data_IF_816433691169
#
_entry.id   IF_816433691169
#
_cell.length_a   1.000
_cell.length_b   1.000
_cell.length_c   1.000
_cell.angle_alpha   90.00
_cell.angle_beta   90.00
_cell.angle_gamma   90.00
#
_symmetry.space_group_name_H-M   'P 1'
#
loop_
_entity.id
_entity.type
_entity.pdbx_description
1 polymer ?
#
# COMPACT_ATOMS: atom_id res chain seq x y z
N UNK A 1 -8.16 -2.99 18.54
CA UNK A 1 -7.19 -2.19 18.39
C UNK A 1 -5.68 -2.93 17.49
N UNK A 2 -5.54 -2.29 16.24
CA UNK A 2 -4.12 -2.91 15.48
C UNK A 2 -3.42 -1.83 15.82
N UNK A 3 -2.01 -2.15 16.59
CA UNK A 3 -0.82 -1.26 16.70
C UNK A 3 -0.39 -2.11 15.78
N UNK A 4 0.48 -1.26 15.27
CA UNK A 4 1.72 -2.07 14.23
C UNK A 4 2.89 -0.86 13.83
N UNK A 5 3.91 -1.37 13.59
CA UNK A 5 5.06 -0.75 12.86
C UNK A 5 4.70 -0.45 11.18
N UNK A 6 4.74 0.65 11.11
CA UNK A 6 4.97 0.90 9.47
C UNK A 6 6.39 1.81 9.20
N UNK A 7 6.37 1.18 7.79
CA UNK A 7 7.74 1.74 7.14
C UNK A 7 7.38 2.37 5.49
N UNK A 8 7.13 4.00 5.45
CA UNK A 8 6.90 4.22 3.97
C UNK A 8 8.44 4.60 2.87
N UNK A 9 8.70 4.01 2.67
CA UNK A 9 9.75 4.21 1.45
C UNK A 9 8.64 4.70 0.10
N UNK A 10 9.59 5.68 -0.54
CA UNK A 10 9.51 6.36 -1.81
C UNK A 10 10.55 5.59 -2.63
N UNK A 11 9.80 4.35 -3.79
CA UNK A 11 10.91 3.37 -4.46
C UNK A 11 10.04 3.18 -5.90
N UNK A 12 10.71 3.95 -6.88
CA UNK A 12 10.71 3.67 -8.54
C UNK A 12 9.65 4.67 -8.88
N UNK A 13 9.21 5.80 -7.89
CA UNK A 13 7.98 6.76 -8.13
C UNK A 13 6.56 5.92 -7.26
N UNK A 14 6.52 4.69 -6.61
CA UNK A 14 5.48 3.94 -5.73
C UNK A 14 5.63 4.53 -4.51
N UNK A 15 5.22 4.96 -3.57
CA UNK A 15 5.30 5.08 -2.15
C UNK A 15 4.61 3.77 -1.68
N UNK A 16 5.72 3.05 -1.06
CA UNK A 16 5.56 1.74 -0.38
C UNK A 16 5.16 1.61 0.58
N UNK A 17 4.40 1.32 1.59
CA UNK A 17 4.06 1.14 3.18
C UNK A 17 4.14 -0.14 3.31
N UNK A 18 4.74 -0.52 3.88
CA UNK A 18 5.01 -1.99 5.03
C UNK A 18 4.44 -1.77 6.16
N UNK A 19 3.65 -2.78 7.11
CA UNK A 19 3.20 -2.38 8.02
C UNK A 19 3.50 -3.88 8.94
N UNK A 20 4.27 -3.93 9.88
CA UNK A 20 4.46 -5.04 10.63
C UNK A 20 3.84 -5.18 11.48
N UNK A 21 3.19 -6.47 12.12
CA UNK A 21 2.81 -6.73 13.59
C UNK A 21 1.79 -8.42 13.84
N UNK A 22 2.19 -8.67 14.91
CA UNK A 22 2.55 -10.43 15.37
C UNK A 22 2.56 -11.14 14.52
N UNK A 23 4.00 -11.26 13.66
CA UNK A 23 4.57 -11.97 12.53
C UNK A 23 3.88 -12.09 11.58
N UNK A 24 2.33 -10.95 11.27
CA UNK A 24 1.62 -10.37 9.58
C UNK A 24 2.63 -9.33 9.21
N UNK A 25 2.17 -8.76 7.91
CA UNK A 25 2.57 -8.04 6.81
C UNK A 25 1.63 -7.84 6.21
N UNK A 26 1.45 -6.35 5.74
CA UNK A 26 0.49 -5.87 5.07
C UNK A 26 1.51 -5.12 4.19
N UNK A 27 1.64 -5.08 3.17
CA UNK A 27 1.89 -3.96 1.85
C UNK A 27 1.09 -3.52 0.94
N UNK A 28 0.90 -1.94 1.30
CA UNK A 28 0.24 -1.04 0.53
C UNK A 28 1.21 -0.18 -0.47
N UNK A 29 0.79 -0.26 -1.73
CA UNK A 29 1.63 0.04 -2.42
C UNK A 29 0.59 1.26 -3.30
N UNK A 30 1.19 2.82 -3.23
CA UNK A 30 0.46 3.95 -4.11
C UNK A 30 1.32 3.80 -5.16
N UNK A 31 0.98 4.27 -6.28
CA UNK A 31 1.54 5.28 -7.60
C UNK A 31 0.17 5.03 -8.24
N UNK A 32 0.70 6.61 -8.90
CA UNK A 32 0.17 7.34 -10.59
C UNK A 32 0.52 6.99 -11.49
N UNK A 33 -1.08 6.51 -11.76
CA UNK A 33 -1.17 5.68 -13.66
C UNK A 33 -2.10 6.61 -13.96
N UNK A 34 -1.51 7.29 -14.79
CA UNK A 34 -2.56 7.74 -16.08
C UNK A 34 -3.55 9.08 -15.61
N UNK A 35 -2.83 9.82 -14.39
CA UNK A 35 -3.63 11.21 -13.91
C UNK A 35 -4.57 10.12 -12.46
N UNK A 36 -4.24 8.81 -12.57
CA UNK A 36 -5.37 8.51 -11.26
C UNK A 36 -4.50 7.53 -10.47
N UNK A 37 -4.81 7.61 -9.10
CA UNK A 37 -4.28 7.18 -7.98
C UNK A 37 -4.51 5.86 -8.09
N UNK A 38 -3.43 4.30 -8.29
CA UNK A 38 -3.83 3.33 -7.76
C UNK A 38 -3.29 2.61 -6.52
N UNK A 39 -3.82 2.54 -5.87
CA UNK A 39 -3.61 1.52 -4.59
C UNK A 39 -3.47 -0.09 -4.49
N UNK A 40 -2.88 -0.64 -4.56
CA UNK A 40 -2.63 -1.99 -4.22
C UNK A 40 -2.39 -2.66 -2.18
N UNK A 41 -3.06 -3.28 -2.55
CA UNK A 41 -3.12 -3.33 -0.59
C UNK A 41 -3.27 -5.10 -1.18
N UNK A 42 -1.54 -5.81 -0.07
CA UNK A 42 -1.45 -7.23 -0.07
C UNK A 42 -1.73 -7.42 1.75
N UNK A 43 -2.15 -8.67 1.65
CA UNK A 43 -2.02 -9.30 2.72
C UNK A 43 -2.15 -10.57 2.12
N UNK A 44 -0.93 -11.31 3.01
CA UNK A 44 -0.83 -12.86 2.83
C UNK A 44 -1.33 -13.87 1.79
N UNK A 45 -0.91 -12.70 0.67
CA UNK A 45 -1.19 -13.26 -1.04
C UNK A 45 -2.31 -12.99 -1.46
N UNK A 46 -3.12 -12.22 -0.53
CA UNK A 46 -4.84 -11.32 -1.20
C UNK A 46 -4.68 -10.28 -1.49
N UNK A 47 -4.58 -10.12 -2.57
CA UNK A 47 -4.44 -8.42 -3.48
C UNK A 47 -5.78 -7.72 -3.42
N UNK A 48 -5.82 -6.75 -2.79
CA UNK A 48 -7.01 -5.44 -3.14
C UNK A 48 -6.45 -4.56 -4.09
N UNK A 49 -7.23 -4.20 -5.10
CA UNK A 49 -6.77 -2.84 -5.61
C UNK A 49 -7.84 -1.87 -5.62
N UNK A 50 -7.70 -0.37 -5.81
CA UNK A 50 -8.37 0.63 -5.79
C UNK A 50 -8.33 1.68 -6.49
N UNK A 51 -8.67 2.24 -7.05
CA UNK A 51 -8.64 3.50 -8.42
C UNK A 51 -9.38 4.58 -8.09
N UNK A 52 -8.60 5.67 -7.51
CA UNK A 52 -9.04 6.88 -7.42
C UNK A 52 -8.84 8.22 -8.39
N UNK A 53 -9.83 8.41 -8.63
CA UNK A 53 -9.59 9.92 -9.39
C UNK A 53 -9.37 11.17 -8.52
N UNK A 54 -8.61 11.90 -9.09
CA UNK A 54 -8.79 13.42 -8.59
C UNK A 54 -9.96 14.32 -8.60
N UNK A 55 -10.72 14.64 -7.41
CA UNK A 55 -12.26 15.18 -7.38
C UNK A 55 -11.69 16.92 -8.30
#
# INVERSE_FOLDING_TARGET
DRKVKSTITLDGGALVQVQKWDGKTTTINRKIVDDKLVVECVMKGVTATRIYERA
#
